data_IF_560311522123
#
_entry.id   IF_560311522123
#
_cell.length_a   1.000
_cell.length_b   1.000
_cell.length_c   1.000
_cell.angle_alpha   90.00
_cell.angle_beta   90.00
_cell.angle_gamma   90.00
#
_symmetry.space_group_name_H-M   'P 1'
#
loop_
_entity.id
_entity.type
_entity.pdbx_description
1 polymer ?
#
# COMPACT_ATOMS: atom_id res chain seq x y z
N UNK A 1 18.37 -1.75 41.36
CA UNK A 1 17.92 -2.43 40.53
C UNK A 1 17.37 -1.96 39.34
N UNK A 2 18.51 -2.74 38.23
CA UNK A 2 18.08 -2.69 37.10
C UNK A 2 16.79 -3.28 36.63
N UNK A 3 15.80 -2.50 36.06
CA UNK A 3 14.61 -3.21 35.10
C UNK A 3 14.99 -3.94 34.26
N UNK A 4 14.00 -4.98 33.89
CA UNK A 4 14.16 -6.06 32.45
C UNK A 4 13.60 -4.94 31.39
N UNK A 5 14.57 -4.54 30.56
CA UNK A 5 14.33 -4.33 29.46
C UNK A 5 13.87 -4.87 28.43
N UNK A 6 12.37 -4.82 28.42
CA UNK A 6 11.49 -5.99 27.35
C UNK A 6 11.82 -5.80 26.33
N UNK A 7 12.80 -6.92 25.85
CA UNK A 7 13.36 -6.99 24.48
C UNK A 7 11.76 -7.22 23.89
N UNK A 8 11.38 -6.62 22.69
CA UNK A 8 10.54 -7.00 21.79
C UNK A 8 10.71 -7.67 21.02
N UNK A 9 10.08 -8.65 21.41
CA UNK A 9 10.28 -10.09 20.86
C UNK A 9 9.52 -9.60 19.13
N UNK A 10 10.60 -9.81 18.21
CA UNK A 10 10.73 -9.49 17.01
C UNK A 10 9.91 -11.01 16.47
N UNK A 11 8.36 -10.78 15.89
CA UNK A 11 7.92 -11.23 15.32
C UNK A 11 8.77 -11.69 13.91
N UNK A 12 9.09 -13.25 13.60
CA UNK A 12 10.37 -13.18 12.89
C UNK A 12 8.84 -14.15 11.55
N UNK A 13 8.28 -13.48 10.54
CA UNK A 13 6.84 -13.83 9.30
C UNK A 13 7.74 -15.17 8.85
N UNK A 14 7.26 -16.86 8.95
CA UNK A 14 6.90 -17.30 7.38
C UNK A 14 6.73 -16.58 6.00
N UNK A 15 7.13 -17.69 5.60
CA UNK A 15 7.14 -17.51 3.83
C UNK A 15 5.42 -17.17 3.01
N UNK A 16 4.31 -18.12 4.16
CA UNK A 16 3.16 -17.87 3.49
C UNK A 16 2.57 -16.92 4.48
N UNK A 17 2.99 -16.31 5.65
CA UNK A 17 2.26 -15.38 6.57
C UNK A 17 3.05 -14.17 5.86
N UNK A 18 4.38 -13.74 5.67
CA UNK A 18 4.12 -12.66 4.93
C UNK A 18 3.77 -12.32 3.32
N UNK A 19 3.48 -13.22 2.94
CA UNK A 19 2.81 -13.40 1.26
C UNK A 19 1.36 -12.92 1.68
N UNK A 20 0.60 -13.24 2.77
CA UNK A 20 -0.62 -13.21 3.43
C UNK A 20 -0.68 -11.80 3.60
N UNK A 21 -0.13 -11.34 4.46
CA UNK A 21 0.16 -9.74 4.85
C UNK A 21 0.26 -8.87 3.70
N UNK A 22 1.13 -8.94 3.02
CA UNK A 22 1.70 -8.43 1.27
C UNK A 22 0.03 -8.24 0.56
N UNK A 23 -0.26 -9.05 0.30
CA UNK A 23 -1.56 -9.02 -0.63
C UNK A 23 -3.12 -8.96 0.07
N UNK A 24 -3.33 -9.00 1.41
CA UNK A 24 -3.97 -8.32 2.30
C UNK A 24 -3.78 -6.94 1.61
N UNK A 25 -2.56 -6.18 2.66
CA UNK A 25 -2.19 -5.00 2.54
C UNK A 25 -2.66 -4.35 0.88
N UNK A 26 -1.77 -4.93 -0.15
CA UNK A 26 -2.07 -4.18 -1.46
C UNK A 26 -3.66 -4.43 -2.24
N UNK A 27 -4.42 -5.30 -1.47
CA UNK A 27 -5.77 -5.24 -1.77
C UNK A 27 -6.65 -3.98 -1.26
N UNK A 28 -6.18 -3.74 -0.27
CA UNK A 28 -6.77 -2.84 0.94
C UNK A 28 -6.28 -1.10 -0.11
N UNK A 29 -4.98 -1.21 -0.27
CA UNK A 29 -4.61 -0.34 -1.50
C UNK A 29 -5.34 0.03 -2.54
N UNK A 30 -5.15 -0.74 -3.05
CA UNK A 30 -6.20 -1.10 -4.68
C UNK A 30 -7.83 -0.59 -4.25
N UNK A 31 -8.35 -1.03 -3.36
CA UNK A 31 -9.79 -0.72 -3.05
C UNK A 31 -9.65 0.79 -2.58
N UNK A 32 -8.86 1.28 -1.71
CA UNK A 32 -8.18 2.87 -1.58
C UNK A 32 -8.85 3.87 -2.79
N UNK A 33 -7.26 3.63 -3.75
CA UNK A 33 -7.00 4.19 -4.81
C UNK A 33 -8.27 4.12 -5.91
N UNK A 34 -8.69 3.17 -6.03
CA UNK A 34 -10.25 2.80 -7.13
C UNK A 34 -11.69 4.36 -6.33
N UNK A 35 -11.08 4.07 -5.22
CA UNK A 35 -12.27 5.16 -4.04
C UNK A 35 -12.13 6.42 -4.62
N UNK A 36 -10.69 6.47 -4.44
CA UNK A 36 -10.28 8.18 -4.59
C UNK A 36 -10.45 8.16 -6.03
N UNK A 37 -9.98 7.25 -7.05
CA UNK A 37 -10.43 7.81 -8.24
C UNK A 37 -11.82 7.80 -8.89
N UNK A 38 -12.50 7.32 -7.98
CA UNK A 38 -13.81 7.68 -8.03
C UNK A 38 -14.79 8.72 -8.32
N UNK A 39 -14.00 9.14 -6.22
CA UNK A 39 -14.25 10.42 -5.40
C UNK A 39 -14.09 11.48 -6.27
N UNK A 40 -12.68 11.96 -6.51
CA UNK A 40 -12.03 13.10 -7.71
C UNK A 40 -12.89 12.93 -9.28
N UNK A 41 -13.40 12.48 -9.67
CA UNK A 41 -13.76 12.13 -10.91
C UNK A 41 -14.74 13.47 -11.46
N UNK A 42 -15.81 13.73 -11.00
CA UNK A 42 -16.05 14.85 -11.24
C UNK A 42 -15.63 16.45 -10.56
N UNK A 43 -14.40 16.14 -9.66
CA UNK A 43 -14.09 17.21 -9.18
C UNK A 43 -12.34 17.95 -9.86
N UNK A 44 -11.79 16.77 -10.56
CA UNK A 44 -10.72 17.33 -10.99
C UNK A 44 -10.10 15.40 -11.27
N UNK A 45 -10.24 15.94 -13.12
CA UNK A 45 -10.12 14.88 -13.51
C UNK A 45 -8.25 14.27 -13.50
N UNK A 46 -7.92 14.81 -13.44
CA UNK A 46 -5.87 14.80 -13.59
C UNK A 46 -5.90 14.19 -12.58
N UNK A 47 -6.37 14.36 -10.91
CA UNK A 47 -6.15 13.79 -9.61
C UNK A 47 -6.70 12.55 -9.79
N UNK A 48 -8.47 12.08 -10.47
CA UNK A 48 -8.77 11.09 -10.80
C UNK A 48 -8.02 9.91 -11.72
N UNK A 49 -7.10 10.47 -12.83
CA UNK A 49 -6.24 9.76 -13.09
C UNK A 49 -5.16 9.16 -12.68
N UNK A 50 -4.53 10.30 -11.94
CA UNK A 50 -3.45 9.63 -11.00
C UNK A 50 -3.81 8.90 -9.66
N UNK A 51 -4.78 8.94 -9.08
CA UNK A 51 -5.47 7.26 -8.16
C UNK A 51 -5.70 6.56 -8.69
N UNK A 52 -6.11 6.57 -10.21
CA UNK A 52 -6.26 5.21 -11.29
C UNK A 52 -5.09 4.11 -11.48
N UNK A 53 -4.05 5.07 -12.08
CA UNK A 53 -2.88 4.91 -12.31
C UNK A 53 -1.59 4.12 -11.19
N UNK A 54 -2.12 4.40 -9.85
CA UNK A 54 -1.54 4.25 -8.78
C UNK A 54 -2.25 2.82 -8.43
N UNK A 55 -3.82 2.43 -8.74
CA UNK A 55 -4.20 1.53 -9.03
C UNK A 55 -4.10 0.45 -9.56
N UNK A 56 -3.57 0.77 -10.42
CA UNK A 56 -2.76 0.09 -11.58
C UNK A 56 -1.46 -0.62 -11.28
N UNK A 57 -0.96 0.30 -10.47
CA UNK A 57 0.22 -0.24 -9.52
C UNK A 57 0.29 -1.26 -8.50
N UNK A 58 -0.80 -1.15 -8.04
CA UNK A 58 -1.31 -1.78 -6.90
C UNK A 58 -1.71 -2.96 -7.47
N UNK A 59 -2.06 -3.31 -8.78
CA UNK A 59 -2.47 -4.72 -9.47
C UNK A 59 -0.90 -5.32 -10.41
N UNK A 60 -0.40 -4.75 -10.13
CA UNK A 60 0.99 -5.63 -10.91
C UNK A 60 1.97 -5.61 -9.74
N UNK A 61 1.83 -5.31 -8.86
CA UNK A 61 2.43 -5.43 -7.09
C UNK A 61 1.34 -6.68 -6.65
N UNK A 62 0.22 -6.75 -7.00
CA UNK A 62 -0.23 -8.40 -6.42
C UNK A 62 0.48 -9.43 -7.59
N UNK A 63 -0.02 -8.89 -8.32
CA UNK A 63 0.75 -10.05 -9.80
C UNK A 63 2.33 -10.61 -9.40
N UNK A 64 3.12 -9.71 -8.86
CA UNK A 64 4.35 -9.80 -8.75
C UNK A 64 4.68 -10.62 -7.12
N UNK A 65 3.83 -10.56 -6.15
CA UNK A 65 3.62 -11.18 -5.02
C UNK A 65 3.10 -12.76 -5.44
N UNK A 66 2.24 -12.87 -6.07
CA UNK A 66 1.71 -13.49 -6.21
C UNK A 66 2.65 -15.21 -7.60
N UNK A 67 3.14 -14.26 -8.26
CA UNK A 67 4.30 -14.60 -8.86
C UNK A 67 5.63 -15.22 -7.94
N UNK A 68 6.19 -14.84 -7.32
CA UNK A 68 7.04 -14.91 -6.35
C UNK A 68 6.56 -15.94 -4.98
N UNK A 69 5.09 -16.42 -4.98
CA UNK A 69 4.70 -17.08 -3.94
C UNK A 69 4.82 -18.68 -4.84
N UNK A 70 4.46 -18.76 -6.29
CA UNK A 70 4.78 -19.78 -7.33
C UNK A 70 5.77 -20.30 -7.41
N UNK A 71 7.13 -19.14 -7.58
CA UNK A 71 8.65 -19.99 -7.79
C UNK A 71 8.62 -20.38 -6.28
N UNK A 72 8.43 -20.41 -5.12
CA UNK A 72 8.85 -20.56 -3.88
C UNK A 72 7.61 -22.34 -3.53
N UNK A 73 6.74 -22.15 -4.02
CA UNK A 73 6.04 -23.27 -4.01
C UNK A 73 6.19 -24.47 -5.03
N UNK A 74 7.11 -24.46 -6.33
CA UNK A 74 7.95 -24.85 -7.01
C UNK A 74 9.52 -25.13 -6.77
N UNK A 75 10.12 -25.09 -5.77
CA UNK A 75 11.31 -25.18 -5.28
C UNK A 75 11.09 -25.96 -3.81
N UNK A 76 10.50 -26.14 -3.42
CA UNK A 76 9.76 -26.92 -2.26
C UNK A 76 9.80 -27.97 -2.70
N UNK A 77 9.99 -29.35 -2.22
CA UNK A 77 9.71 -30.23 -2.54
C UNK A 77 8.40 -30.78 -2.24
N UNK A 78 7.60 -31.62 -3.21
CA UNK A 78 5.89 -31.63 -2.76
C UNK A 78 6.21 -32.73 -1.34
N UNK A 79 5.95 -31.66 -0.41
CA UNK A 79 5.44 -32.77 0.96
C UNK A 79 3.84 -32.40 0.61
N UNK A 80 3.47 -33.75 0.75
CA UNK A 80 1.93 -34.21 0.55
C UNK A 80 1.16 -33.83 2.65
N UNK A 81 0.73 -32.47 2.29
CA UNK A 81 0.02 -31.88 3.59
C UNK A 81 -1.15 -30.92 2.94
N UNK A 82 -2.21 -31.86 2.78
CA UNK A 82 -3.38 -30.89 2.40
C UNK A 82 -3.51 -30.08 4.30
N UNK A 83 -3.67 -28.86 3.82
CA UNK A 83 -4.00 -28.32 5.31
C UNK A 83 -4.58 -27.01 5.04
N UNK A 84 -6.19 -26.77 5.01
CA UNK A 84 -7.22 -26.34 4.52
C UNK A 84 -6.62 -24.13 5.07
N UNK A 85 -6.31 -23.89 4.23
CA UNK A 85 -6.33 -22.29 4.54
C UNK A 85 -7.23 -21.89 4.74
N UNK A 86 -7.63 -21.26 6.00
CA UNK A 86 -8.88 -20.51 6.03
C UNK A 86 -8.61 -18.88 5.42
N UNK A 87 -9.82 -19.09 4.96
CA UNK A 87 -9.82 -17.52 3.97
C UNK A 87 -10.26 -16.29 5.10
N UNK A 88 -8.92 -15.82 5.13
CA UNK A 88 -9.31 -14.38 6.12
C UNK A 88 -9.67 -13.33 5.04
N UNK A 89 -10.99 -13.46 6.08
CA UNK A 89 -11.94 -12.46 5.45
C UNK A 89 -11.99 -10.99 6.19
N UNK A 90 -11.38 -10.63 4.81
CA UNK A 90 -10.89 -9.00 5.12
C UNK A 90 -12.22 -8.27 5.57
N UNK A 91 -13.10 -8.41 6.70
CA UNK A 91 -14.14 -7.31 7.08
C UNK A 91 -13.38 -5.81 6.69
N UNK A 92 -13.68 -5.43 5.43
CA UNK A 92 -13.68 -3.87 5.53
C UNK A 92 -15.10 -3.10 5.66
N UNK A 93 -15.05 -2.07 6.88
CA UNK A 93 -15.96 -1.25 7.37
C UNK A 93 -15.78 -0.33 5.84
N UNK A 94 -16.28 -0.73 4.56
CA UNK A 94 -16.62 0.51 3.64
C UNK A 94 -17.09 1.73 3.93
N UNK A 95 -16.56 2.61 4.45
CA UNK A 95 -16.46 4.34 4.58
C UNK A 95 -17.50 4.59 2.88
N UNK A 96 -18.60 5.40 3.06
CA UNK A 96 -19.23 5.50 1.95
C UNK A 96 -18.59 6.11 1.05
N UNK A 97 -18.64 5.82 -0.17
CA UNK A 97 -18.42 6.81 -1.39
C UNK A 97 -18.23 8.01 -0.96
N UNK A 98 -17.40 9.09 -0.72
CA UNK A 98 -17.48 10.23 -0.87
C UNK A 98 -17.29 11.10 -2.13
N UNK A 99 -17.89 11.70 -2.81
CA UNK A 99 -17.87 12.64 -4.05
C UNK A 99 -17.11 13.27 -3.69
N UNK A 100 -15.93 14.33 -3.80
CA UNK A 100 -15.31 15.73 -3.43
C UNK A 100 -16.34 16.42 -4.19
N UNK A 101 -16.55 17.45 -3.47
CA UNK A 101 -17.41 18.48 -3.28
C UNK A 101 -16.76 19.98 -3.43
N UNK A 102 -15.65 20.50 -2.42
CA UNK A 102 -15.47 21.49 -2.87
C UNK A 102 -14.03 21.33 -2.41
N UNK A 103 -12.67 21.64 -2.74
CA UNK A 103 -11.60 21.95 -2.69
C UNK A 103 -10.96 21.79 -1.37
N UNK A 104 -11.42 22.18 -0.30
CA UNK A 104 -10.85 22.00 0.61
C UNK A 104 -10.76 20.44 1.05
N UNK A 105 -11.75 20.15 1.09
CA UNK A 105 -12.26 18.14 0.90
C UNK A 105 -11.01 17.24 -0.28
N UNK A 106 -10.62 18.19 -0.95
CA UNK A 106 -10.07 17.44 -2.25
C UNK A 106 -8.58 17.75 -1.53
N UNK A 107 -8.13 18.89 -0.59
CA UNK A 107 -6.64 19.10 -0.55
C UNK A 107 -6.88 18.13 0.88
N UNK A 108 -7.72 17.83 1.76
CA UNK A 108 -7.46 17.00 2.93
C UNK A 108 -7.34 15.53 2.54
N UNK A 109 -8.22 15.04 1.12
CA UNK A 109 -8.05 13.99 0.86
C UNK A 109 -6.92 13.69 0.40
N UNK A 110 -6.17 14.43 -0.48
CA UNK A 110 -4.79 14.19 -1.36
C UNK A 110 -3.96 14.44 0.17
N UNK A 111 -4.08 14.94 1.08
CA UNK A 111 -3.28 14.64 2.36
C UNK A 111 -2.97 13.26 3.25
N UNK A 112 -4.61 13.23 3.34
CA UNK A 112 -4.60 11.28 4.02
C UNK A 112 -3.72 10.51 2.97
N UNK A 113 -4.08 10.81 1.76
CA UNK A 113 -3.60 10.25 0.49
C UNK A 113 -1.92 9.61 0.50
N UNK A 114 -1.45 11.14 0.58
CA UNK A 114 0.29 10.62 1.11
C UNK A 114 0.07 10.18 2.29
N UNK A 115 -0.44 10.72 3.41
CA UNK A 115 0.18 9.79 4.95
C UNK A 115 -0.49 8.54 4.21
N UNK A 116 -1.36 7.97 3.81
CA UNK A 116 -1.45 6.78 3.92
C UNK A 116 -0.58 5.94 2.73
N UNK A 117 0.02 6.60 1.51
CA UNK A 117 0.99 5.87 1.13
C UNK A 117 2.89 5.61 1.48
N UNK A 118 2.71 7.07 2.46
CA UNK A 118 3.75 6.85 3.11
C UNK A 118 3.96 5.31 4.48
N UNK A 119 2.53 5.41 4.96
CA UNK A 119 2.47 4.06 6.24
C UNK A 119 2.72 2.72 4.95
N UNK A 120 2.43 2.71 3.81
CA UNK A 120 2.29 1.95 3.14
C UNK A 120 3.91 1.24 2.88
N UNK A 121 4.29 2.28 2.42
CA UNK A 121 6.26 2.23 2.46
C UNK A 121 6.48 1.71 3.29
N UNK A 122 6.25 2.53 5.18
CA UNK A 122 6.80 1.82 5.87
C UNK A 122 6.38 0.39 6.19
N UNK A 123 5.24 0.07 6.06
CA UNK A 123 4.69 -1.26 5.88
C UNK A 123 5.53 -2.15 5.47
N UNK A 124 6.01 -1.90 4.12
CA UNK A 124 6.80 -2.78 3.43
C UNK A 124 8.39 -2.70 4.04
N UNK A 125 8.71 -1.71 4.01
CA UNK A 125 10.47 -1.80 4.77
C UNK A 125 10.22 -2.28 6.47
N UNK A 126 9.54 -2.51 7.06
CA UNK A 126 9.30 -3.44 8.60
C UNK A 126 8.91 -4.49 7.78
N UNK A 127 8.23 -5.50 7.17
CA UNK A 127 7.84 -6.72 6.39
C UNK A 127 9.11 -7.25 5.96
N UNK A 128 10.02 -6.51 5.57
CA UNK A 128 11.41 -6.98 4.71
C UNK A 128 12.04 -6.96 5.98
N UNK A 129 11.97 -6.18 6.94
CA UNK A 129 12.94 -6.22 8.17
C UNK A 129 12.22 -7.34 9.37
N UNK A 130 11.66 -7.90 9.05
CA UNK A 130 10.72 -8.88 9.59
C UNK A 130 10.33 -10.31 9.14
N UNK A 131 11.00 -10.32 7.77
CA UNK A 131 10.99 -11.49 6.54
C UNK A 131 12.29 -12.45 7.43
N UNK A 132 12.04 -13.70 7.31
CA UNK A 132 13.20 -14.33 7.76
C UNK A 132 13.24 -15.67 6.22
N UNK A 133 12.79 -15.28 4.92
CA UNK A 133 12.85 -15.85 3.81
C UNK A 133 13.90 -14.95 2.93
N UNK A 134 14.97 -14.58 2.74
CA UNK A 134 15.92 -14.29 1.81
C UNK A 134 15.20 -13.73 0.54
N UNK A 135 15.25 -15.07 -0.18
CA UNK A 135 14.92 -15.13 -1.26
C UNK A 135 13.40 -13.93 -1.91
N UNK A 136 12.68 -13.58 -1.17
CA UNK A 136 11.78 -12.64 -0.66
C UNK A 136 12.22 -11.39 -0.62
N UNK A 137 13.51 -10.75 -0.27
CA UNK A 137 14.68 -9.90 -0.11
C UNK A 137 14.65 -8.92 -1.49
N UNK A 138 14.50 -9.57 -3.13
CA UNK A 138 14.41 -8.64 -3.98
C UNK A 138 13.31 -8.37 -4.39
N UNK A 139 12.08 -8.82 -4.02
CA UNK A 139 10.88 -8.23 -4.74
C UNK A 139 10.57 -7.27 -3.75
N UNK A 140 10.56 -7.63 -2.26
CA UNK A 140 10.10 -6.82 -1.39
C UNK A 140 10.96 -5.14 -1.57
N UNK A 141 12.22 -5.22 -1.88
CA UNK A 141 13.08 -3.97 -2.28
C UNK A 141 12.92 -3.30 -3.58
N UNK A 142 12.14 -4.22 -4.52
CA UNK A 142 11.70 -3.30 -5.53
C UNK A 142 10.27 -3.00 -5.36
N UNK A 143 9.20 -3.38 -4.79
CA UNK A 143 7.80 -2.71 -4.10
C UNK A 143 8.26 -1.67 -3.23
N UNK A 144 9.26 -1.59 -2.19
CA UNK A 144 9.41 -0.45 -1.25
C UNK A 144 10.21 0.53 -2.49
N UNK A 145 11.13 0.32 -3.30
CA UNK A 145 11.73 1.39 -4.22
C UNK A 145 9.73 2.08 -5.03
N UNK A 146 9.04 1.42 -5.59
CA UNK A 146 8.06 1.31 -5.94
C UNK A 146 6.71 2.61 -5.36
N UNK A 147 6.99 1.97 -3.71
CA UNK A 147 5.55 2.68 -3.17
C UNK A 147 6.97 4.41 -2.63
N UNK A 148 8.09 4.09 -2.39
CA UNK A 148 9.02 5.93 -2.58
C UNK A 148 8.63 6.30 -3.56
N UNK A 149 8.41 6.00 -4.77
CA UNK A 149 8.09 6.58 -6.49
C UNK A 149 6.67 7.36 -6.03
N UNK A 150 6.01 6.44 -5.49
CA UNK A 150 4.17 6.71 -5.20
C UNK A 150 4.33 7.98 -4.18
N UNK A 151 5.06 7.70 -3.10
CA UNK A 151 5.22 8.89 -2.29
C UNK A 151 5.28 10.16 -2.85
N UNK A 152 6.36 9.86 -3.84
CA UNK A 152 6.85 11.09 -4.45
C UNK A 152 6.10 12.38 -5.41
N UNK A 153 5.32 11.36 -6.07
CA UNK A 153 4.17 11.17 -7.17
C UNK A 153 3.51 12.07 -6.62
N UNK A 154 2.92 12.11 -5.21
CA UNK A 154 1.68 12.53 -4.53
C UNK A 154 2.05 13.72 -3.55
N UNK A 155 3.39 13.97 -2.91
CA UNK A 155 3.61 14.85 -2.87
C UNK A 155 3.78 15.90 -3.53
N UNK A 156 4.75 15.96 -4.82
CA UNK A 156 4.84 16.58 -6.02
C UNK A 156 3.04 17.30 -6.26
N UNK A 157 2.33 16.15 -6.21
CA UNK A 157 0.90 16.61 -7.07
C UNK A 157 0.15 17.75 -5.81
N UNK A 158 0.35 17.46 -4.71
CA UNK A 158 0.02 18.31 -3.20
C UNK A 158 0.93 19.60 -3.35
N UNK A 159 1.87 19.65 -3.62
CA UNK A 159 3.37 20.72 -3.50
C UNK A 159 2.24 21.97 -4.79
N UNK A 160 2.63 21.10 -5.76
CA UNK A 160 1.93 21.67 -6.85
C UNK A 160 0.78 22.34 -6.73
N UNK A 161 -0.29 21.76 -5.75
CA UNK A 161 -1.91 22.27 -5.93
C UNK A 161 -1.73 23.33 -4.87
N UNK A 162 -0.80 23.64 -3.75
CA UNK A 162 -0.80 24.35 -2.96
C UNK A 162 -0.29 25.75 -3.68
N UNK A 163 0.73 25.65 -4.51
CA UNK A 163 1.44 26.59 -5.32
C UNK A 163 0.34 27.84 -5.80
N UNK A 164 -0.45 26.78 -6.87
CA UNK A 164 -1.65 27.20 -7.68
C UNK A 164 -2.83 28.12 -6.58
N UNK A 165 -2.85 27.74 -5.38
CA UNK A 165 -3.61 28.15 -4.60
C UNK A 165 -2.90 29.18 -3.89
N UNK A 166 -1.89 29.75 -3.57
CA UNK A 166 -1.38 30.81 -3.01
C UNK A 166 -1.41 31.84 -4.28
N UNK A 167 -1.15 31.59 -5.28
CA UNK A 167 -1.40 32.39 -6.57
C UNK A 167 -2.54 33.21 -6.76
N UNK A 168 -3.57 32.33 -6.56
CA UNK A 168 -4.99 32.69 -6.74
C UNK A 168 -5.53 33.87 -5.66
N UNK A 169 -4.68 33.37 -4.22
CA UNK A 169 -4.97 33.93 -3.61
C UNK A 169 -4.34 35.72 -3.74
N UNK A 170 -3.57 35.90 -4.12
CA UNK A 170 -2.60 36.97 -4.09
C UNK A 170 -2.87 37.94 -5.19
N UNK A 171 -3.71 37.59 -6.33
CA UNK A 171 -4.02 37.98 -7.30
C UNK A 171 -5.42 38.86 -7.64
#
# INVERSE_FOLDING_TARGET
MPTPSATAARLVFQCDELLALAKAHEGDELARYRRLAFGFLTFNTAISRLMASLGIECEKRLDTLRHAARQQETEATPFDGSDRRPAVETRHAASPFGFISHYGMAIDTLHQAVADADYSRRFYEHLQMASAVPAFHPTLTAIIKQKRAECDVLQEYLSSSDDLRYRASVG
#
